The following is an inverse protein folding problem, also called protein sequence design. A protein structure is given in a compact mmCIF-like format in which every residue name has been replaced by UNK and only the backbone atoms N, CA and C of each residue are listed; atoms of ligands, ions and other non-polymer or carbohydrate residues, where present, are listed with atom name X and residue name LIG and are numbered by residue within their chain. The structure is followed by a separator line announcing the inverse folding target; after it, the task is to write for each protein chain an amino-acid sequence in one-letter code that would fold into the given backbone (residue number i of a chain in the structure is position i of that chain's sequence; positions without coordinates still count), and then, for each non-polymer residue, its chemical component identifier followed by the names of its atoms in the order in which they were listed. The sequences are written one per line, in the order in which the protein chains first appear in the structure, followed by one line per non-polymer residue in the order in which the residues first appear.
data_IF_352929883790
#
_entry.id   IF_352929883790
#
_cell.length_a   1.000
_cell.length_b   1.000
_cell.length_c   1.000
_cell.angle_alpha   90.00
_cell.angle_beta   90.00
_cell.angle_gamma   90.00
#
_symmetry.space_group_name_H-M   'P 1'
#
loop_
_entity.id
_entity.type
_entity.pdbx_description
1 polymer ?
#
# COMPACT_ATOMS: atom_id res chain seq x y z
N UNK A 1 2.13 -17.91 13.68
CA UNK A 1 3.34 -17.42 14.86
C UNK A 1 2.60 -15.99 15.51
N UNK A 2 3.53 -15.64 16.11
CA UNK A 2 3.39 -14.56 16.68
C UNK A 2 4.39 -13.03 16.99
N UNK A 3 4.24 -11.82 16.58
CA UNK A 3 5.50 -11.49 17.42
C UNK A 3 5.11 -10.39 18.88
N UNK A 4 5.51 -10.27 20.15
CA UNK A 4 4.88 -9.95 21.26
C UNK A 4 6.16 -9.11 21.59
N UNK A 5 5.46 -8.08 21.81
CA UNK A 5 6.29 -6.29 22.56
C UNK A 5 4.91 -6.03 23.51
N UNK A 6 6.25 -5.46 24.67
CA UNK A 6 6.11 -5.04 25.52
C UNK A 6 6.13 -3.79 25.11
N UNK A 7 5.19 -3.01 25.74
CA UNK A 7 5.10 -1.31 25.29
C UNK A 7 5.85 -0.37 26.62
N UNK A 8 5.92 -1.41 27.91
CA UNK A 8 6.07 -1.34 29.21
C UNK A 8 5.38 -0.33 29.91
N UNK A 9 6.03 0.95 30.38
CA UNK A 9 4.73 2.23 30.71
C UNK A 9 4.34 3.03 30.41
N UNK A 10 3.15 2.60 29.74
CA UNK A 10 2.65 4.28 28.94
C UNK A 10 2.36 5.46 29.93
N UNK A 11 2.20 4.84 30.91
CA UNK A 11 2.43 6.23 32.50
C UNK A 11 2.94 7.42 32.45
N UNK A 12 4.40 7.13 31.89
CA UNK A 12 6.05 7.53 32.25
C UNK A 12 6.13 8.46 30.95
N UNK A 13 5.24 9.73 31.08
CA UNK A 13 5.62 10.92 30.30
C UNK A 13 6.81 11.33 30.96
N UNK A 14 8.05 11.22 30.24
CA UNK A 14 9.56 11.53 30.24
C UNK A 14 9.23 13.37 30.20
N UNK A 15 9.62 13.48 31.88
CA UNK A 15 9.18 15.23 31.84
C UNK A 15 10.69 15.89 31.25
N UNK A 16 10.28 16.47 29.93
CA UNK A 16 11.92 17.28 29.59
C UNK A 16 12.05 18.39 31.20
N UNK A 17 13.34 18.03 31.52
CA UNK A 17 13.74 18.79 32.77
C UNK A 17 13.79 20.40 32.82
N UNK A 18 13.16 20.95 32.94
CA UNK A 18 14.03 22.68 33.20
C UNK A 18 15.24 22.74 34.53
N UNK A 19 15.88 23.25 33.74
CA UNK A 19 17.19 23.50 34.12
C UNK A 19 17.28 24.41 36.10
N UNK A 20 16.33 24.46 36.49
CA UNK A 20 16.07 23.86 38.25
C UNK A 20 15.01 23.47 38.48
N UNK A 21 16.01 22.50 39.68
CA UNK A 21 15.04 21.24 40.31
C UNK A 21 14.28 21.76 41.21
N UNK A 22 12.80 21.35 41.32
CA UNK A 22 12.46 21.04 42.51
C UNK A 22 11.57 19.66 42.15
N UNK A 23 11.60 18.99 43.05
CA UNK A 23 10.71 17.38 42.87
C UNK A 23 9.20 17.64 43.69
N UNK A 24 8.17 17.66 43.22
CA UNK A 24 6.81 17.34 43.55
C UNK A 24 6.02 16.60 42.93
N UNK A 25 6.45 14.74 43.22
CA UNK A 25 6.01 13.37 42.36
C UNK A 25 4.50 13.62 42.95
N UNK A 26 3.69 14.00 42.73
CA UNK A 26 2.08 13.28 43.35
C UNK A 26 2.34 12.76 41.79
N UNK A 27 2.13 10.82 42.09
CA UNK A 27 1.75 10.47 40.61
C UNK A 27 0.41 9.96 40.76
N UNK A 28 -0.38 11.27 39.31
CA UNK A 28 -0.92 11.52 38.51
C UNK A 28 -1.00 9.84 37.85
N UNK A 29 -2.04 9.50 37.72
CA UNK A 29 -2.36 8.03 37.13
C UNK A 29 -2.51 8.93 35.78
N UNK A 30 -1.46 8.21 35.23
CA UNK A 30 -1.31 9.11 33.56
C UNK A 30 -2.82 7.88 32.59
N UNK A 31 -4.22 7.95 32.51
CA UNK A 31 -4.60 7.34 31.45
C UNK A 31 -4.44 7.95 29.95
N UNK A 32 -4.23 7.21 29.40
CA UNK A 32 -3.58 7.79 27.84
C UNK A 32 -4.63 7.59 27.16
N UNK A 33 -4.94 8.62 26.23
CA UNK A 33 -6.31 8.90 25.27
C UNK A 33 -5.77 8.01 24.12
N UNK A 34 -4.25 8.18 23.31
CA UNK A 34 -4.22 7.86 22.35
C UNK A 34 -3.14 7.15 22.28
N UNK A 35 -2.96 5.86 21.76
CA UNK A 35 -1.75 5.00 21.53
C UNK A 35 -1.67 4.58 19.72
N UNK A 36 -0.01 4.74 19.45
CA UNK A 36 -0.32 4.18 18.12
C UNK A 36 1.38 3.64 17.64
N UNK A 37 0.68 2.33 17.15
CA UNK A 37 1.92 1.53 16.95
C UNK A 37 2.56 1.97 15.55
N UNK A 38 3.70 1.91 15.29
CA UNK A 38 4.55 2.50 14.38
C UNK A 38 5.10 0.99 13.88
N UNK A 39 5.27 0.28 12.62
CA UNK A 39 5.77 -0.90 12.11
C UNK A 39 6.34 -0.85 10.55
N UNK A 40 7.44 -0.81 10.54
CA UNK A 40 8.30 -0.92 9.85
C UNK A 40 8.73 -2.54 9.38
N UNK A 41 8.62 -2.65 7.98
CA UNK A 41 8.00 -4.09 7.16
C UNK A 41 8.06 -4.02 6.30
N UNK A 42 7.98 -5.58 5.67
CA UNK A 42 7.34 -5.61 4.50
C UNK A 42 6.66 -7.51 4.25
N UNK A 43 6.11 -7.66 3.45
CA UNK A 43 5.06 -8.78 3.26
C UNK A 43 5.84 -9.99 2.35
N UNK A 44 6.00 -10.74 2.51
CA UNK A 44 6.05 -11.82 1.01
C UNK A 44 4.97 -12.51 0.56
N UNK A 45 4.08 -11.74 -0.50
CA UNK A 45 2.69 -11.77 -0.91
C UNK A 45 2.70 -13.44 -1.08
N UNK A 46 1.17 -13.65 -0.78
CA UNK A 46 0.63 -14.94 -1.58
C UNK A 46 0.65 -14.71 -3.24
N UNK A 47 0.81 -15.77 -4.43
CA UNK A 47 -0.18 -15.60 -5.15
C UNK A 47 -1.61 -16.40 -5.53
N UNK A 48 -1.99 -16.29 -6.47
CA UNK A 48 -3.28 -16.59 -7.03
C UNK A 48 -3.59 -18.11 -7.13
N UNK A 49 -2.53 -18.16 -7.32
CA UNK A 49 -2.31 -19.95 -7.71
C UNK A 49 -2.01 -20.31 -6.21
N UNK A 50 -1.24 -20.19 -5.25
CA UNK A 50 -1.38 -20.67 -3.68
C UNK A 50 -2.50 -20.24 -3.32
N UNK A 51 -3.09 -19.80 -3.55
CA UNK A 51 -4.78 -18.94 -3.01
C UNK A 51 -5.48 -20.40 -3.31
N UNK A 52 -5.45 -20.50 -4.41
CA UNK A 52 -6.20 -21.58 -5.13
C UNK A 52 -5.90 -23.17 -4.32
N UNK A 53 -4.63 -23.42 -4.81
CA UNK A 53 -4.22 -24.47 -4.04
C UNK A 53 -4.73 -24.70 -2.52
N UNK A 54 -4.61 -23.71 -2.08
CA UNK A 54 -5.30 -23.86 -0.66
C UNK A 54 -6.50 -24.14 -0.35
N UNK A 55 -7.22 -22.87 -1.01
CA UNK A 55 -9.10 -23.04 -1.23
C UNK A 55 -9.19 -25.00 -1.58
N UNK A 56 -8.49 -25.21 -1.77
CA UNK A 56 -8.44 -27.07 -2.21
C UNK A 56 -8.89 -27.55 -1.31
N UNK A 57 -8.13 -27.36 -0.30
CA UNK A 57 -7.20 -28.42 1.35
C UNK A 57 -8.35 -28.10 2.47
N UNK A 58 -8.78 -29.02 2.37
CA UNK A 58 -9.75 -29.32 3.81
C UNK A 58 -9.12 -29.61 5.09
N UNK A 59 -7.50 -29.81 4.90
CA UNK A 59 -6.49 -30.27 6.54
C UNK A 59 -5.82 -29.00 7.12
N UNK A 60 -6.09 -27.76 5.95
CA UNK A 60 -5.49 -26.82 6.68
C UNK A 60 -6.54 -25.76 6.80
N UNK A 61 -5.65 -25.24 7.98
CA UNK A 61 -6.72 -23.69 8.10
C UNK A 61 -6.38 -22.51 7.56
N UNK A 62 -7.93 -21.70 6.81
CA UNK A 62 -7.41 -20.34 6.45
C UNK A 62 -6.22 -19.46 6.95
N UNK A 63 -5.53 -18.67 6.07
CA UNK A 63 -4.95 -17.53 6.13
C UNK A 63 -5.35 -16.81 7.50
N UNK A 64 -4.28 -16.47 8.56
CA UNK A 64 -4.87 -15.57 9.43
C UNK A 64 -4.03 -14.45 9.23
N UNK A 65 -5.23 -13.40 8.26
CA UNK A 65 -4.28 -12.11 8.26
C UNK A 65 -4.15 -11.06 10.08
N UNK A 66 -3.15 -10.23 9.89
CA UNK A 66 -2.16 -9.79 11.16
C UNK A 66 -3.56 -9.16 11.66
N UNK A 67 -3.29 -9.54 12.90
CA UNK A 67 -4.71 -9.47 14.03
C UNK A 67 -4.00 -8.45 15.49
N UNK A 68 -3.86 -8.33 16.48
CA UNK A 68 -3.43 -7.40 17.08
C UNK A 68 -4.77 -8.04 18.21
N UNK A 69 -3.51 -8.76 19.60
CA UNK A 69 -4.26 -9.22 20.50
C UNK A 69 -3.28 -8.33 22.04
N UNK A 70 -4.34 -8.43 22.69
CA UNK A 70 -3.68 -7.91 24.90
C UNK A 70 -3.81 -8.58 25.81
N UNK A 71 -2.84 -8.92 26.56
CA UNK A 71 -3.84 -9.18 27.84
C UNK A 71 -4.85 -9.23 27.68
N UNK A 72 -5.46 -10.38 28.81
CA UNK A 72 -7.07 -10.39 29.12
C UNK A 72 -7.19 -10.09 30.62
N UNK A 73 -6.28 -10.06 31.65
CA UNK A 73 -6.14 -9.72 33.36
C UNK A 73 -6.18 -10.80 33.52
N UNK A 74 -6.30 -12.09 33.58
CA UNK A 74 -5.73 -13.33 34.00
C UNK A 74 -4.74 -14.32 33.42
N UNK A 75 -3.96 -13.99 32.47
CA UNK A 75 -3.15 -14.53 32.39
C UNK A 75 -2.97 -15.31 30.93
N UNK A 76 -4.07 -14.71 30.29
CA UNK A 76 -4.19 -15.14 28.98
C UNK A 76 -4.29 -14.38 27.54
N UNK A 77 -4.96 -14.22 26.76
CA UNK A 77 -5.13 -12.87 25.45
C UNK A 77 -6.61 -13.00 24.72
N UNK A 78 -6.66 -11.80 25.08
CA UNK A 78 -7.94 -11.15 23.99
C UNK A 78 -7.67 -10.65 22.58
N UNK A 79 -8.54 -10.77 22.01
CA UNK A 79 -8.82 -10.07 20.52
C UNK A 79 -8.67 -8.54 20.71
N UNK A 80 -8.18 -8.23 20.21
CA UNK A 80 -7.86 -6.16 20.44
C UNK A 80 -8.76 -5.87 18.95
N UNK A 81 -7.50 -6.34 17.87
CA UNK A 81 -8.11 -5.61 16.80
C UNK A 81 -7.83 -6.79 15.71
N UNK A 82 -9.54 -7.43 14.99
CA UNK A 82 -8.97 -8.29 14.09
C UNK A 82 -8.62 -8.49 13.13
N UNK A 83 -8.71 -7.25 12.08
CA UNK A 83 -7.40 -7.01 11.34
C UNK A 83 -6.34 -5.43 11.55
N UNK A 84 -5.61 -5.82 12.16
CA UNK A 84 -4.65 -4.38 12.11
C UNK A 84 -4.17 -4.11 11.04
N UNK A 85 -4.19 -4.47 10.10
CA UNK A 85 -3.33 -4.15 8.55
C UNK A 85 -1.89 -4.92 8.23
N UNK A 86 -1.32 -4.32 7.29
CA UNK A 86 0.22 -5.22 6.74
C UNK A 86 0.94 -3.96 6.12
N UNK A 87 2.15 -4.50 5.98
CA UNK A 87 3.23 -3.28 5.47
C UNK A 87 2.99 -3.35 3.55
N UNK A 88 2.23 -2.71 2.70
CA UNK A 88 1.79 -2.82 1.49
C UNK A 88 3.18 -3.00 0.54
N UNK A 89 3.40 -4.27 0.00
CA UNK A 89 4.89 -4.52 -0.64
C UNK A 89 5.62 -4.15 -0.31
N UNK A 90 6.55 -3.78 -0.54
CA UNK A 90 7.57 -3.52 0.40
C UNK A 90 8.15 -2.64 1.13
N UNK A 91 9.06 -2.48 1.79
CA UNK A 91 9.73 -2.28 2.80
C UNK A 91 8.83 -0.78 3.15
N UNK A 92 7.48 -0.46 4.38
CA UNK A 92 7.22 0.48 4.34
C UNK A 92 6.67 0.88 6.12
N UNK A 93 6.41 1.65 6.31
CA UNK A 93 5.83 1.97 7.91
C UNK A 93 4.26 1.74 7.10
N UNK A 94 3.55 0.82 8.70
CA UNK A 94 2.33 1.38 8.76
C UNK A 94 2.26 1.79 10.24
N UNK A 95 0.86 2.76 10.46
CA UNK A 95 0.59 3.41 11.83
C UNK A 95 -0.44 2.30 12.59
N UNK A 96 -0.81 1.82 13.37
CA UNK A 96 -2.09 1.17 14.10
C UNK A 96 -2.31 1.64 15.13
N UNK A 97 -3.61 2.42 15.44
CA UNK A 97 -4.03 2.86 16.79
C UNK A 97 -4.96 1.94 17.01
N UNK A 98 -4.34 2.12 18.50
CA UNK A 98 -4.80 0.98 19.63
C UNK A 98 -5.65 2.08 20.51
N UNK A 99 -6.47 1.27 20.88
CA UNK A 99 -7.28 1.95 21.66
C UNK A 99 -7.00 1.67 23.38
N UNK A 100 -6.47 2.56 23.85
CA UNK A 100 -5.54 2.28 25.28
C UNK A 100 -6.96 1.79 26.46
N UNK A 101 -8.13 1.84 26.23
CA UNK A 101 -8.77 0.95 27.23
C UNK A 101 -9.41 -0.06 26.86
N UNK A 102 -8.48 -0.83 25.99
CA UNK A 102 -8.78 -2.45 25.90
C UNK A 102 -7.68 -3.54 26.68
N UNK A 103 -6.21 -1.95 27.39
CA UNK A 103 -5.32 -2.88 27.82
C UNK A 103 -5.87 -3.28 29.81
N UNK A 104 -5.67 -4.14 30.32
CA UNK A 104 -5.89 -4.50 31.71
C UNK A 104 -4.58 -3.63 32.21
N UNK A 105 -4.78 -2.41 33.72
CA UNK A 105 -4.08 -1.68 34.23
C UNK A 105 -2.69 -2.35 34.55
N UNK A 106 -1.61 -1.88 33.77
CA UNK A 106 -0.31 -1.86 33.83
C UNK A 106 0.34 -3.34 33.33
N UNK A 107 -0.68 -3.41 32.20
CA UNK A 107 0.46 -4.80 31.41
C UNK A 107 -0.40 -4.30 29.93
N UNK A 108 0.46 -3.78 29.39
CA UNK A 108 1.03 -3.02 28.11
C UNK A 108 1.10 -3.88 27.08
N UNK A 109 1.39 -4.85 27.20
CA UNK A 109 1.93 -5.68 26.38
C UNK A 109 0.67 -5.92 24.84
N UNK A 110 1.66 -6.23 23.84
CA UNK A 110 0.76 -6.50 22.79
C UNK A 110 1.15 -7.87 21.99
N UNK A 111 0.48 -8.60 21.48
CA UNK A 111 0.70 -9.59 20.40
C UNK A 111 -0.13 -9.67 19.01
N UNK A 112 1.16 -9.22 18.23
CA UNK A 112 0.82 -9.22 16.46
C UNK A 112 0.60 -10.80 16.16
N UNK A 113 -0.87 -11.50 15.73
CA UNK A 113 -0.78 -12.52 14.97
C UNK A 113 -1.05 -13.24 13.67
N UNK A 114 -0.40 -13.75 13.08
CA UNK A 114 -0.56 -13.94 11.60
C UNK A 114 0.25 -15.03 11.28
N UNK A 115 -0.59 -15.69 10.20
CA UNK A 115 0.02 -16.88 9.00
C UNK A 115 0.68 -16.64 8.22
N UNK A 116 0.95 -15.11 7.89
CA UNK A 116 1.27 -14.32 6.63
C UNK A 116 3.23 -14.29 7.08
N UNK A 117 3.72 -14.54 5.65
CA UNK A 117 5.35 -14.44 5.98
C UNK A 117 5.44 -12.38 6.16
N UNK A 118 5.68 -12.27 6.88
CA UNK A 118 5.87 -10.70 7.30
C UNK A 118 7.54 -10.42 8.04
N UNK A 119 8.24 -9.73 7.72
CA UNK A 119 9.83 -9.58 8.10
C UNK A 119 9.33 -8.06 8.56
N UNK A 120 9.71 -7.97 10.18
CA UNK A 120 9.29 -6.71 10.33
C UNK A 120 11.20 -6.32 11.26
N UNK A 121 11.07 -5.12 10.24
CA UNK A 121 12.31 -4.16 10.73
C UNK A 121 12.58 -3.53 12.04
N UNK A 122 11.53 -2.44 12.36
CA UNK A 122 11.66 -1.54 12.90
C UNK A 122 10.09 -1.58 13.68
N UNK A 123 9.92 -1.31 15.30
CA UNK A 123 9.26 -1.00 15.73
C UNK A 123 9.08 0.42 16.84
N UNK A 124 8.40 1.00 17.14
CA UNK A 124 8.23 2.45 17.62
C UNK A 124 6.67 2.70 18.10
N UNK A 125 6.35 3.24 19.09
CA UNK A 125 4.86 3.28 19.48
C UNK A 125 4.85 4.97 20.08
N UNK A 126 3.95 5.76 19.82
CA UNK A 126 3.74 7.45 20.33
C UNK A 126 2.64 6.86 21.31
N UNK A 127 2.63 8.09 22.91
CA UNK A 127 1.26 8.11 23.70
C UNK A 127 1.11 9.59 23.58
N UNK A 128 -0.38 9.64 23.06
CA UNK A 128 -0.88 10.88 23.35
C UNK A 128 0.08 12.06 22.45
N UNK A 129 0.99 11.57 21.97
CA UNK A 129 1.45 12.54 20.88
C UNK A 129 0.91 13.94 20.10
N UNK A 130 1.32 15.47 20.29
CA UNK A 130 0.05 15.93 19.49
C UNK A 130 0.11 16.00 18.30
N UNK A 131 -0.70 16.37 17.31
CA UNK A 131 -0.27 16.43 15.91
C UNK A 131 0.39 17.56 15.50
N UNK A 132 1.28 17.73 14.52
CA UNK A 132 2.24 18.23 14.38
C UNK A 132 1.66 19.02 13.63
N UNK A 133 1.62 20.19 12.71
CA UNK A 133 1.25 21.22 11.97
C UNK A 133 1.25 20.76 10.38
N UNK A 134 0.27 21.14 9.45
CA UNK A 134 0.23 19.99 8.82
C UNK A 134 -0.41 21.44 7.88
N UNK A 135 0.41 21.93 6.75
CA UNK A 135 -0.30 22.07 5.57
C UNK A 135 -0.39 21.43 4.20
N UNK A 136 -1.25 21.30 3.42
CA UNK A 136 -0.98 20.23 2.17
C UNK A 136 -1.58 21.33 1.32
N UNK A 137 -0.58 21.07 -0.18
CA UNK A 137 -0.92 22.02 -0.95
C UNK A 137 -1.05 20.89 -2.15
N UNK A 138 -1.72 20.96 -3.13
CA UNK A 138 -1.87 20.52 -4.18
C UNK A 138 -1.00 21.29 -5.01
N UNK A 139 -0.02 20.05 -6.13
CA UNK A 139 0.63 21.04 -6.99
C UNK A 139 -0.21 20.79 -8.63
N UNK A 140 0.15 21.33 -9.42
CA UNK A 140 -0.35 21.51 -10.36
C UNK A 140 0.44 20.47 -11.39
N UNK A 141 -0.25 19.09 -11.99
CA UNK A 141 0.43 18.52 -12.66
C UNK A 141 0.42 19.07 -14.33
N UNK A 142 1.74 19.57 -14.79
CA UNK A 142 2.69 19.85 -15.82
C UNK A 142 2.57 19.46 -16.99
N UNK A 143 3.04 17.84 -16.91
CA UNK A 143 3.35 16.84 -17.87
C UNK A 143 2.45 15.34 -17.23
N UNK A 144 1.91 14.47 -18.22
CA UNK A 144 2.28 13.17 -18.02
C UNK A 144 2.27 12.62 -19.40
N UNK A 145 3.54 11.94 -19.22
CA UNK A 145 3.71 10.94 -20.48
C UNK A 145 3.92 9.43 -20.41
N UNK A 146 3.47 9.09 -21.35
CA UNK A 146 3.34 7.69 -21.09
C UNK A 146 4.12 7.11 -22.53
N UNK A 147 5.03 5.88 -22.15
CA UNK A 147 6.36 5.93 -23.00
C UNK A 147 6.52 3.55 -22.79
N UNK A 148 6.78 3.57 -23.90
CA UNK A 148 7.62 2.10 -23.52
C UNK A 148 9.17 2.33 -22.94
N UNK A 149 9.40 1.93 -22.00
CA UNK A 149 10.49 2.37 -20.99
C UNK A 149 10.93 0.88 -21.53
N UNK A 150 10.56 -0.32 -20.98
CA UNK A 150 11.31 -2.08 -20.68
C UNK A 150 11.25 -1.80 -18.87
N UNK A 151 12.55 -2.70 -18.30
CA UNK A 151 12.52 -3.22 -16.77
C UNK A 151 13.70 -3.46 -16.49
N UNK A 152 13.18 -2.50 -15.26
CA UNK A 152 14.56 -2.32 -14.63
C UNK A 152 15.22 -3.41 -14.07
N UNK A 153 16.26 -3.23 -13.76
CA UNK A 153 17.11 -4.20 -13.75
C UNK A 153 17.05 -4.92 -11.97
N UNK A 154 16.55 -5.94 -11.46
CA UNK A 154 16.49 -6.22 -10.26
C UNK A 154 17.81 -6.52 -9.36
N UNK A 155 17.70 -5.82 -8.29
CA UNK A 155 19.58 -6.40 -7.35
C UNK A 155 19.32 -7.29 -6.75
N UNK A 156 20.99 -7.49 -6.51
CA UNK A 156 20.84 -9.09 -5.80
C UNK A 156 20.17 -8.81 -4.54
N UNK A 157 19.50 -9.80 -3.58
CA UNK A 157 19.15 -9.93 -2.36
C UNK A 157 19.61 -11.17 -1.80
N UNK A 158 18.99 -10.56 -0.38
CA UNK A 158 18.90 -12.41 0.09
C UNK A 158 17.35 -12.71 -0.01
N UNK A 159 17.01 -13.90 0.90
CA UNK A 159 15.88 -14.27 0.50
C UNK A 159 14.87 -13.42 1.69
N UNK A 160 15.15 -13.04 2.64
CA UNK A 160 14.75 -12.26 3.63
C UNK A 160 14.47 -10.83 3.14
N UNK A 161 15.26 -10.62 2.11
CA UNK A 161 14.94 -9.13 1.80
C UNK A 161 13.40 -9.00 0.39
N UNK A 162 13.30 -7.75 0.49
CA UNK A 162 11.86 -7.31 -0.93
C UNK A 162 13.17 -7.32 -2.41
N UNK A 163 12.59 -7.51 -3.19
CA UNK A 163 13.06 -6.79 -4.51
C UNK A 163 13.48 -5.34 -4.52
N UNK A 164 14.46 -5.51 -5.10
CA UNK A 164 14.21 -3.85 -5.33
C UNK A 164 15.18 -3.46 -6.58
N UNK A 165 15.05 -2.77 -7.60
CA UNK A 165 15.78 -2.39 -8.87
C UNK A 165 16.34 -0.93 -9.19
N UNK A 166 17.51 -1.10 -9.87
CA UNK A 166 18.32 -0.10 -10.27
C UNK A 166 17.44 0.63 -11.66
N UNK A 167 16.89 1.61 -11.25
CA UNK A 167 15.87 2.48 -12.19
C UNK A 167 16.71 2.93 -13.44
N UNK A 168 18.39 3.05 -13.12
CA UNK A 168 18.90 3.74 -14.17
C UNK A 168 19.02 2.36 -15.02
N UNK A 169 19.55 1.27 -15.37
CA UNK A 169 19.67 -0.14 -15.72
C UNK A 169 18.29 -1.08 -16.52
N UNK A 170 17.86 -0.42 -17.82
CA UNK A 170 16.96 -0.69 -18.40
C UNK A 170 16.73 -2.38 -19.48
N UNK A 171 16.56 -2.91 -19.24
CA UNK A 171 15.86 -4.05 -20.15
C UNK A 171 15.06 -3.79 -21.02
N UNK A 172 15.26 -4.31 -22.31
CA UNK A 172 14.21 -4.26 -23.54
C UNK A 172 13.65 -5.69 -23.26
N UNK A 173 14.45 -6.84 -22.65
CA UNK A 173 13.88 -8.21 -23.10
C UNK A 173 12.47 -8.22 -22.22
N UNK A 174 11.60 -8.69 -23.39
CA UNK A 174 10.37 -9.15 -22.57
C UNK A 174 10.58 -10.11 -21.19
N UNK A 175 9.77 -9.64 -20.18
CA UNK A 175 10.02 -10.86 -18.91
C UNK A 175 8.78 -11.49 -19.12
N UNK A 176 7.43 -11.22 -19.32
CA UNK A 176 6.35 -11.71 -19.22
C UNK A 176 5.39 -11.87 -20.59
N UNK A 177 4.34 -12.33 -20.89
CA UNK A 177 3.56 -12.49 -21.85
C UNK A 177 2.48 -11.68 -21.68
N UNK A 178 2.53 -10.99 -22.62
CA UNK A 178 1.68 -9.84 -22.59
C UNK A 178 -0.16 -10.15 -22.33
N UNK A 179 -0.82 -9.11 -22.02
CA UNK A 179 -2.20 -9.61 -21.92
C UNK A 179 -2.51 -9.19 -23.36
N UNK A 180 -4.08 -9.57 -23.63
CA UNK A 180 -4.34 -9.50 -25.32
C UNK A 180 -5.27 -8.34 -24.59
N UNK A 181 -5.85 -7.29 -26.05
CA UNK A 181 -6.45 -6.26 -25.97
C UNK A 181 -5.60 -4.75 -25.93
N UNK A 182 -6.44 -3.96 -25.56
CA UNK A 182 -6.00 -2.48 -25.83
C UNK A 182 -5.78 -1.83 -24.73
N UNK A 183 -4.59 -1.28 -24.68
CA UNK A 183 -3.69 -0.09 -23.74
C UNK A 183 -3.93 1.21 -24.37
N UNK A 184 -3.38 1.79 -23.65
CA UNK A 184 -3.62 3.52 -23.71
C UNK A 184 -1.97 3.49 -24.83
N UNK A 185 -2.36 4.46 -25.77
CA UNK A 185 -1.49 4.86 -26.66
C UNK A 185 -0.77 5.87 -26.15
N UNK A 186 0.73 5.75 -26.73
CA UNK A 186 1.93 6.70 -25.93
C UNK A 186 1.91 7.89 -26.03
N UNK A 187 2.48 8.71 -25.81
CA UNK A 187 2.42 9.84 -25.49
C UNK A 187 1.70 10.92 -24.44
N UNK A 188 1.31 12.02 -24.93
CA UNK A 188 0.91 13.19 -23.76
C UNK A 188 -0.85 12.13 -23.26
N UNK A 189 -0.64 12.32 -21.69
CA UNK A 189 -1.66 11.25 -21.07
C UNK A 189 -2.47 12.31 -19.96
N UNK A 190 -1.78 13.52 -19.88
CA UNK A 190 -2.26 14.39 -18.87
C UNK A 190 -4.27 14.77 -18.63
N UNK A 191 -4.47 14.72 -19.74
CA UNK A 191 -5.74 14.48 -19.70
C UNK A 191 -6.88 13.69 -18.71
N UNK A 192 -6.26 12.56 -18.86
CA UNK A 192 -6.65 11.28 -18.04
C UNK A 192 -5.94 11.32 -16.84
N UNK A 193 -5.61 12.05 -16.36
CA UNK A 193 -5.09 12.23 -14.68
C UNK A 193 -5.93 13.34 -14.02
N UNK A 194 -6.50 13.86 -14.19
CA UNK A 194 -6.75 15.26 -13.87
C UNK A 194 -8.37 14.75 -13.07
N UNK A 195 -9.05 13.99 -12.93
CA UNK A 195 -9.78 13.60 -12.56
C UNK A 195 -9.85 12.47 -11.90
N UNK A 196 -10.64 11.50 -11.13
CA UNK A 196 -10.71 10.27 -10.58
C UNK A 196 -12.08 9.51 -11.46
N UNK A 197 -11.73 9.08 -12.71
CA UNK A 197 -13.38 9.05 -13.10
C UNK A 197 -12.84 7.69 -13.89
N UNK A 198 -13.82 7.18 -14.64
CA UNK A 198 -13.73 5.99 -15.05
C UNK A 198 -12.65 6.04 -16.43
N UNK A 199 -12.00 7.27 -17.02
CA UNK A 199 -10.90 6.96 -18.22
C UNK A 199 -9.72 7.18 -17.47
N UNK A 200 -9.13 5.84 -17.63
CA UNK A 200 -7.61 5.12 -16.78
C UNK A 200 -6.98 5.56 -18.36
N UNK A 201 -5.47 5.45 -17.97
CA UNK A 201 -4.39 5.01 -18.23
C UNK A 201 -3.95 3.65 -18.18
N UNK A 202 -4.33 3.38 -18.85
CA UNK A 202 -4.42 1.79 -19.28
C UNK A 202 -2.34 0.95 -19.66
N UNK A 203 -1.80 0.81 -18.37
CA UNK A 203 -0.70 0.41 -18.64
C UNK A 203 0.10 -1.24 -18.77
N UNK A 204 0.27 -1.23 -19.72
CA UNK A 204 1.43 -2.85 -20.05
C UNK A 204 2.27 -3.36 -19.71
N UNK A 205 2.87 -4.12 -19.62
CA UNK A 205 4.13 -4.69 -18.75
C UNK A 205 5.30 -3.55 -19.49
N UNK A 206 5.86 -2.93 -19.34
CA UNK A 206 7.22 -2.62 -19.51
C UNK A 206 6.93 -0.94 -19.62
N UNK A 207 5.52 -0.22 -19.79
CA UNK A 207 5.25 0.31 -20.40
C UNK A 207 5.63 1.69 -18.24
N UNK A 208 6.43 2.73 -18.65
CA UNK A 208 6.30 3.91 -17.95
C UNK A 208 5.73 5.41 -18.11
N UNK A 209 5.29 5.46 -17.11
CA UNK A 209 4.32 6.97 -17.49
C UNK A 209 5.08 8.03 -16.25
N UNK A 210 5.66 9.24 -16.70
CA UNK A 210 6.67 9.80 -16.47
C UNK A 210 5.72 11.36 -16.26
N UNK A 211 5.39 11.72 -14.72
CA UNK A 211 4.52 12.42 -14.48
C UNK A 211 5.67 13.72 -13.61
N UNK A 212 5.26 15.14 -14.15
CA UNK A 212 6.00 16.34 -13.53
C UNK A 212 4.53 17.05 -12.79
N UNK A 213 5.02 17.60 -11.59
CA UNK A 213 4.54 19.31 -11.60
C UNK A 213 5.04 20.13 -11.30
N UNK A 214 4.63 21.47 -11.03
CA UNK A 214 4.89 22.63 -11.00
C UNK A 214 5.54 22.75 -9.48
N UNK A 215 7.08 22.85 -9.02
CA UNK A 215 7.69 23.71 -7.97
C UNK A 215 6.56 24.74 -7.37
N UNK A 216 6.52 25.02 -6.02
CA UNK A 216 5.49 25.68 -5.03
C UNK A 216 6.85 26.87 -5.36
N UNK A 217 6.19 27.91 -5.78
CA UNK A 217 6.56 29.22 -5.85
C UNK A 217 7.45 30.36 -4.26
N UNK A 218 6.57 29.68 -3.33
CA UNK A 218 6.50 30.30 -1.87
C UNK A 218 7.73 29.54 -1.56
N UNK A 219 8.43 30.51 -0.64
CA UNK A 219 9.63 29.99 -0.08
C UNK A 219 8.40 29.54 1.30
N UNK A 220 9.57 27.95 1.91
CA UNK A 220 8.31 27.54 3.61
C UNK A 220 8.70 28.64 4.23
N UNK A 221 8.28 28.56 5.74
CA UNK A 221 7.93 29.41 6.43
C UNK A 221 9.11 28.81 7.30
N UNK A 222 9.83 29.45 8.20
CA UNK A 222 10.79 29.39 9.24
C UNK A 222 10.83 27.99 9.98
N UNK A 223 12.04 27.47 10.25
CA UNK A 223 11.01 25.93 10.92
C UNK A 223 10.52 24.56 10.40
N UNK A 224 9.88 25.11 8.60
CA UNK A 224 9.15 24.18 8.08
C UNK A 224 10.34 23.40 7.61
N UNK A 225 9.46 21.84 7.19
CA UNK A 225 9.98 21.06 6.07
C UNK A 225 8.96 20.63 5.26
N UNK A 226 9.08 20.29 3.93
CA UNK A 226 8.65 19.96 2.55
C UNK A 226 8.83 18.45 2.59
N UNK A 227 7.92 17.44 2.11
CA UNK A 227 7.76 16.10 1.77
C UNK A 227 6.86 16.40 0.82
N UNK A 228 6.70 15.61 -0.04
CA UNK A 228 6.24 15.29 -1.12
C UNK A 228 5.11 13.84 -0.66
N UNK A 229 3.71 14.02 -1.06
CA UNK A 229 3.13 12.67 -1.51
C UNK A 229 2.30 12.54 -2.94
N UNK A 230 2.36 11.40 -3.72
CA UNK A 230 2.08 11.03 -4.37
C UNK A 230 0.62 10.59 -4.03
N UNK A 231 -0.40 10.88 -4.39
CA UNK A 231 -1.82 10.27 -4.51
C UNK A 231 -2.11 9.75 -5.97
N UNK A 232 -2.13 8.36 -6.09
CA UNK A 232 -2.56 7.83 -7.08
C UNK A 232 -3.86 6.99 -6.87
N UNK A 233 -4.70 7.10 -7.72
CA UNK A 233 -6.00 5.93 -8.03
C UNK A 233 -5.54 5.16 -8.99
N UNK A 234 -6.34 3.76 -8.63
CA UNK A 234 -5.75 3.07 -9.88
C UNK A 234 -6.56 1.50 -9.56
N UNK A 235 -6.34 0.39 -10.57
CA UNK A 235 -6.59 -0.82 -10.38
C UNK A 235 -5.75 -1.92 -11.02
N UNK A 236 -5.17 -2.70 -10.17
CA UNK A 236 -3.98 -3.60 -10.44
C UNK A 236 -4.98 -4.79 -11.06
N UNK A 237 -4.15 -5.54 -12.18
CA UNK A 237 -5.33 -6.80 -12.83
C UNK A 237 -3.64 -7.62 -12.56
N UNK A 238 -3.82 -8.37 -11.55
CA UNK A 238 -3.13 -9.65 -11.73
C UNK A 238 -2.94 -10.99 -12.97
N UNK A 239 -1.99 -11.32 -13.86
CA UNK A 239 -1.67 -12.16 -14.81
C UNK A 239 -1.53 -13.20 -14.50
N UNK A 240 -1.34 -14.01 -13.38
CA UNK A 240 -1.54 -15.87 -12.54
C UNK A 240 -2.82 -16.22 -13.70
N UNK A 241 -2.24 -17.38 -14.11
CA UNK A 241 -2.92 -18.36 -14.54
C UNK A 241 -4.51 -18.68 -14.14
N UNK A 242 -4.47 -18.42 -12.56
CA UNK A 242 -6.13 -18.73 -12.09
C UNK A 242 -6.79 -17.60 -11.68
N UNK A 243 -6.21 -16.02 -12.39
CA UNK A 243 -6.43 -15.18 -12.39
C UNK A 243 -7.31 -14.59 -13.36
N UNK A 244 -9.33 -14.40 -12.78
CA UNK A 244 -10.41 -14.39 -13.44
C UNK A 244 -9.98 -13.62 -14.63
N UNK A 245 -10.00 -13.43 -15.78
CA UNK A 245 -9.59 -12.48 -16.55
C UNK A 245 -8.18 -11.93 -17.12
N UNK A 246 -6.96 -12.67 -16.30
CA UNK A 246 -5.68 -11.92 -16.15
C UNK A 246 -5.05 -12.33 -17.49
N UNK A 247 -5.65 -12.64 -18.50
CA UNK A 247 -5.10 -12.70 -19.95
C UNK A 247 -5.22 -11.63 -20.93
N UNK A 248 -6.24 -10.93 -20.78
CA UNK A 248 -7.17 -9.62 -20.79
C UNK A 248 -7.26 -8.26 -20.19
N UNK A 249 -6.82 -7.39 -20.88
CA UNK A 249 -7.10 -5.80 -20.45
C UNK A 249 -8.60 -6.07 -19.82
N UNK A 250 -9.74 -6.01 -20.58
CA UNK A 250 -10.64 -6.30 -20.94
C UNK A 250 -11.26 -7.45 -19.81
N UNK A 251 -12.31 -7.34 -18.85
CA UNK A 251 -12.96 -6.06 -18.64
C UNK A 251 -12.40 -4.96 -18.09
N UNK A 252 -12.48 -3.74 -18.40
CA UNK A 252 -11.87 -2.48 -17.58
C UNK A 252 -12.90 -2.07 -16.36
N UNK A 253 -12.44 -1.57 -14.74
CA UNK A 253 -12.98 -1.31 -14.07
C UNK A 253 -13.68 -0.32 -13.92
N UNK A 254 -14.43 -0.34 -13.60
CA UNK A 254 -15.29 1.41 -13.02
C UNK A 254 -15.48 1.99 -11.87
N UNK A 255 -15.54 3.34 -11.78
CA UNK A 255 -15.54 3.78 -10.16
C UNK A 255 -16.94 3.02 -9.11
N UNK A 256 -17.49 2.84 -10.08
CA UNK A 256 -19.39 2.73 -9.56
C UNK A 256 -19.71 0.94 -9.41
N UNK A 257 -18.58 0.38 -10.27
CA UNK A 257 -18.98 -0.85 -10.16
C UNK A 257 -19.11 -2.02 -8.65
N UNK A 258 -19.73 -2.92 -8.61
CA UNK A 258 -20.23 -3.44 -7.01
C UNK A 258 -18.93 -4.55 -7.06
N UNK A 259 -18.20 -5.02 -7.96
CA UNK A 259 -17.16 -5.94 -7.62
C UNK A 259 -16.66 -6.24 -8.84
N UNK A 260 -15.41 -6.56 -8.81
CA UNK A 260 -14.58 -7.29 -9.83
C UNK A 260 -14.37 -8.41 -10.02
N UNK A 261 -14.79 -9.36 -11.05
CA UNK A 261 -15.74 -8.82 -12.48
C UNK A 261 -17.14 -8.55 -11.89
N UNK A 262 -17.52 -7.66 -12.69
CA UNK A 262 -18.69 -7.02 -12.70
C UNK A 262 -20.24 -7.86 -13.37
N UNK A 263 -21.38 -7.71 -12.01
CA UNK A 263 -22.18 -8.78 -12.56
C UNK A 263 -22.58 -8.15 -14.00
N UNK A 264 -23.10 -8.95 -15.24
CA UNK A 264 -23.50 -8.92 -16.54
C UNK A 264 -24.50 -7.87 -16.57
N UNK A 265 -25.31 -7.47 -15.73
CA UNK A 265 -26.28 -6.38 -15.36
C UNK A 265 -25.60 -5.21 -15.57
N UNK A 266 -24.42 -5.12 -14.77
CA UNK A 266 -24.02 -3.94 -14.14
C UNK A 266 -22.84 -3.64 -14.77
N UNK A 267 -22.83 -3.55 -16.64
CA UNK A 267 -21.47 -4.07 -17.49
C UNK A 267 -20.94 -2.18 -17.38
N UNK A 268 -19.53 -2.45 -17.41
CA UNK A 268 -19.04 -1.02 -17.78
C UNK A 268 -19.75 0.06 -18.49
N UNK A 269 -19.55 1.14 -18.52
CA UNK A 269 -20.52 2.32 -19.44
C UNK A 269 -20.24 2.44 -20.65
N UNK A 270 -21.58 2.42 -21.22
CA UNK A 270 -21.60 2.61 -22.98
C UNK A 270 -21.79 3.80 -23.29
N UNK A 271 -22.18 4.89 -22.81
CA UNK A 271 -22.43 6.05 -23.21
C UNK A 271 -21.15 6.71 -24.09
N UNK A 272 -21.64 7.94 -25.19
CA UNK A 272 -20.83 8.50 -26.23
C UNK A 272 -19.64 8.86 -25.58
N UNK A 273 -19.35 9.46 -24.24
CA UNK A 273 -17.85 9.60 -23.29
C UNK A 273 -17.07 8.34 -23.80
N UNK A 274 -17.54 7.19 -22.87
CA UNK A 274 -17.15 6.50 -22.67
C UNK A 274 -16.38 5.23 -24.19
N UNK A 275 -17.24 5.82 -25.08
CA UNK A 275 -16.81 5.06 -26.23
C UNK A 275 -15.82 5.85 -26.75
N UNK A 276 -16.09 7.59 -26.87
CA UNK A 276 -14.58 8.23 -27.61
C UNK A 276 -13.59 8.02 -26.78
N UNK A 277 -13.60 7.61 -25.45
CA UNK A 277 -12.16 7.33 -24.52
C UNK A 277 -11.73 6.20 -24.87
N UNK A 278 -12.20 5.52 -25.04
CA UNK A 278 -11.80 3.87 -25.96
C UNK A 278 -11.56 3.78 -26.98
N UNK A 279 -11.73 4.67 -28.23
CA UNK A 279 -11.80 5.49 -29.67
C UNK A 279 -10.45 5.84 -29.53
N UNK A 280 -10.28 7.16 -28.44
CA UNK A 280 -9.33 7.67 -28.67
C UNK A 280 -7.68 7.78 -27.87
N UNK A 281 -8.21 6.61 -26.94
CA UNK A 281 -7.24 6.30 -25.83
C UNK A 281 -6.65 5.06 -25.97
N UNK A 282 -7.18 3.74 -26.09
CA UNK A 282 -7.25 2.91 -26.01
C UNK A 282 -6.98 1.90 -26.90
N UNK A 283 -5.84 2.27 -27.53
CA UNK A 283 -5.79 1.72 -29.50
C UNK A 283 -4.45 0.93 -29.78
N UNK A 284 -3.60 0.87 -28.66
CA UNK A 284 -2.42 0.14 -28.29
C UNK A 284 -2.88 -1.26 -28.55
N UNK A 285 -1.81 -1.71 -28.66
CA UNK A 285 -1.92 -3.20 -28.28
C UNK A 285 -0.32 -4.11 -28.32
N UNK A 286 -0.09 -4.78 -27.34
CA UNK A 286 0.88 -5.04 -27.26
C UNK A 286 1.46 -6.52 -27.99
N UNK A 287 2.95 -6.90 -28.43
CA UNK A 287 3.71 -7.72 -29.07
C UNK A 287 3.15 -9.32 -28.94
N UNK A 288 2.35 -9.69 -28.86
CA UNK A 288 2.42 -10.84 -28.36
C UNK A 288 3.76 -12.11 -28.73
N UNK A 289 3.59 -12.12 -29.69
CA UNK A 289 4.57 -12.85 -30.95
C UNK A 289 6.28 -12.75 -30.02
N UNK A 290 6.47 -11.23 -29.95
CA UNK A 290 7.93 -10.83 -29.37
C UNK A 290 8.42 -11.88 -27.97
N UNK A 291 7.38 -12.46 -27.83
CA UNK A 291 8.28 -12.90 -26.50
C UNK A 291 8.65 -14.88 -26.86
N UNK A 292 8.06 -15.24 -27.37
CA UNK A 292 8.08 -16.69 -28.63
C UNK A 292 8.90 -16.71 -29.37
N UNK A 293 10.04 -15.62 -29.79
CA UNK A 293 11.38 -15.52 -30.67
C UNK A 293 12.48 -15.29 -29.75
N UNK A 294 12.42 -15.40 -28.58
CA UNK A 294 13.57 -15.25 -28.10
C UNK A 294 14.61 -16.47 -27.16
#
# INVERSE_FOLDING_TARGET
HFLELDLGKLQEKYSSRSARGNHLAERVEYSPNHLTLFLTGWIYPTNTSINVNLSQRTDLAYPKLPSLWVPDGSGGWKLAQGFMGFPGGKTKTMAVEIDPAVFPPGDYRVRMVTSAEIYWDDVFFTVDEPAAELTETPLELASAHLHDRGFSRELPREASAPQLYDYSQVSKTPMWAPMRGKFTRYGDVRGLLTETDDFMVVLGSGDEMTVRFRAPKKPLPAGWKRDFLLYSVGWDKDCDMNTIHGTTTDPLPYNAMPSYPYPPDQPFPQDEKHDEYLRQWQTREQNFKGLWKM
#
